data_IF_607069274677
#
_entry.id   IF_607069274677
#
_cell.length_a   1.000
_cell.length_b   1.000
_cell.length_c   1.000
_cell.angle_alpha   90.00
_cell.angle_beta   90.00
_cell.angle_gamma   90.00
#
_symmetry.space_group_name_H-M   'P 1'
#
loop_
_entity.id
_entity.type
_entity.pdbx_description
1 polymer ?
#
# COMPACT_ATOMS: atom_id res chain seq x y z
N UNK A 1 48.71 -11.16 50.67
CA UNK A 1 47.75 -12.20 51.25
C UNK A 1 46.86 -11.64 52.52
N UNK A 2 46.09 -10.82 51.92
CA UNK A 2 45.07 -10.17 52.95
C UNK A 2 43.64 -9.83 51.51
N UNK A 3 43.38 -10.22 50.29
CA UNK A 3 42.47 -10.33 49.14
C UNK A 3 41.49 -11.39 49.17
N UNK A 4 41.83 -12.83 50.28
CA UNK A 4 40.68 -14.02 49.73
C UNK A 4 40.01 -13.67 50.90
N UNK A 5 39.97 -13.18 51.98
CA UNK A 5 39.25 -12.97 53.20
C UNK A 5 37.53 -11.95 52.77
N UNK A 6 37.40 -11.59 51.58
CA UNK A 6 36.47 -10.61 51.60
C UNK A 6 35.24 -11.50 50.51
N UNK A 7 35.88 -12.86 50.01
CA UNK A 7 34.85 -13.72 49.38
C UNK A 7 33.99 -14.28 50.02
N UNK A 8 33.85 -14.18 51.66
CA UNK A 8 33.50 -15.34 52.17
C UNK A 8 32.32 -15.36 52.88
N UNK A 9 31.47 -13.36 52.99
CA UNK A 9 30.62 -13.50 54.06
C UNK A 9 29.28 -12.95 53.20
N UNK A 10 28.56 -13.93 52.73
CA UNK A 10 27.28 -13.44 53.07
C UNK A 10 26.56 -12.65 52.46
N UNK A 11 25.36 -13.20 51.32
CA UNK A 11 24.51 -13.63 51.00
C UNK A 11 23.22 -12.86 51.17
N UNK A 12 21.57 -13.40 50.71
CA UNK A 12 20.44 -12.76 50.74
C UNK A 12 20.03 -11.82 50.64
N UNK A 13 19.83 -11.43 49.35
CA UNK A 13 18.29 -10.62 49.25
C UNK A 13 17.59 -11.23 47.99
N UNK A 14 16.76 -11.77 48.18
CA UNK A 14 15.80 -12.59 47.15
C UNK A 14 14.75 -11.72 46.47
N UNK A 15 14.86 -11.70 44.74
CA UNK A 15 13.85 -10.70 44.66
C UNK A 15 13.74 -11.32 42.86
N UNK A 16 12.46 -12.12 42.86
CA UNK A 16 12.38 -12.44 41.00
C UNK A 16 11.56 -11.21 40.36
N UNK A 17 12.08 -10.68 40.01
CA UNK A 17 11.64 -9.94 39.09
C UNK A 17 11.01 -11.07 37.88
N UNK A 18 10.03 -11.51 37.73
CA UNK A 18 9.32 -11.81 36.18
C UNK A 18 9.22 -10.86 35.34
N UNK A 19 10.32 -10.76 34.51
CA UNK A 19 10.00 -10.19 33.28
C UNK A 19 8.98 -11.06 32.23
N UNK A 20 7.92 -10.70 31.98
CA UNK A 20 6.47 -10.63 31.47
C UNK A 20 7.79 -11.17 29.97
N UNK A 21 7.80 -12.33 29.22
CA UNK A 21 7.80 -11.98 27.82
C UNK A 21 6.95 -11.26 27.04
N UNK A 22 7.48 -9.52 26.88
CA UNK A 22 6.58 -8.81 26.01
C UNK A 22 7.07 -9.43 24.47
N UNK A 23 5.70 -10.27 24.41
CA UNK A 23 5.16 -10.92 22.78
C UNK A 23 5.88 -9.54 22.10
N UNK A 24 6.59 -9.23 21.69
CA UNK A 24 6.57 -8.06 20.54
C UNK A 24 6.01 -8.48 19.49
N UNK A 25 4.79 -7.69 19.36
CA UNK A 25 4.26 -8.08 18.10
C UNK A 25 4.59 -8.08 17.14
N UNK A 26 4.55 -9.48 16.46
CA UNK A 26 5.32 -9.89 15.35
C UNK A 26 4.66 -9.20 14.32
N UNK A 27 6.12 -8.58 14.14
CA UNK A 27 5.74 -7.42 12.73
C UNK A 27 5.75 -7.77 11.12
N UNK A 28 4.39 -7.96 11.31
CA UNK A 28 4.27 -8.17 9.27
C UNK A 28 5.98 -8.17 8.96
N UNK A 29 6.48 -8.98 8.24
CA UNK A 29 7.37 -8.90 7.39
C UNK A 29 6.42 -7.54 6.30
N UNK A 30 6.89 -6.11 6.40
CA UNK A 30 6.49 -5.32 5.56
C UNK A 30 6.99 -5.42 4.14
N UNK A 31 6.36 -6.68 3.06
CA UNK A 31 6.30 -6.46 1.88
C UNK A 31 7.41 -5.75 1.61
N UNK A 32 8.88 -6.45 1.22
CA UNK A 32 10.05 -5.54 0.78
C UNK A 32 9.73 -5.38 -0.63
N UNK A 33 9.73 -4.11 -1.42
CA UNK A 33 9.18 -3.40 -2.49
C UNK A 33 9.93 -4.67 -3.32
N UNK A 34 9.39 -5.55 -3.91
CA UNK A 34 10.40 -6.32 -5.09
C UNK A 34 10.45 -5.53 -6.01
N UNK A 35 11.96 -4.64 -6.36
CA UNK A 35 12.99 -4.11 -7.32
C UNK A 35 12.01 -4.91 -8.65
N UNK A 36 12.32 -4.19 -9.56
CA UNK A 36 11.85 -4.69 -11.01
C UNK A 36 12.92 -5.83 -11.09
N UNK A 37 12.52 -6.97 -11.83
CA UNK A 37 13.34 -7.87 -11.89
C UNK A 37 14.41 -8.03 -12.71
N UNK A 38 15.27 -8.72 -12.72
CA UNK A 38 16.77 -8.31 -13.04
C UNK A 38 16.48 -8.64 -14.93
N UNK A 39 15.82 -9.06 -15.01
CA UNK A 39 15.93 -9.72 -16.77
C UNK A 39 15.29 -7.76 -17.46
N UNK A 40 14.48 -7.37 -16.63
CA UNK A 40 13.80 -5.85 -16.92
C UNK A 40 14.61 -5.02 -17.27
N UNK A 41 15.77 -5.31 -16.34
CA UNK A 41 16.94 -3.96 -16.09
C UNK A 41 17.86 -4.36 -17.03
N UNK A 42 18.23 -5.61 -17.43
CA UNK A 42 19.35 -6.23 -18.61
C UNK A 42 18.72 -5.63 -19.70
N UNK A 43 17.10 -6.07 -20.26
CA UNK A 43 16.49 -5.26 -21.65
C UNK A 43 16.93 -4.09 -21.36
N UNK A 44 16.78 -3.20 -20.86
CA UNK A 44 17.23 -2.01 -20.92
C UNK A 44 18.46 -1.45 -20.61
N UNK A 45 19.13 -1.94 -20.31
CA UNK A 45 20.97 -1.90 -20.61
C UNK A 45 21.55 -1.36 -21.83
N UNK A 46 22.04 -0.19 -21.99
CA UNK A 46 22.61 0.37 -22.77
C UNK A 46 21.57 1.57 -24.02
N UNK A 47 19.83 1.31 -23.64
CA UNK A 47 19.18 1.78 -23.82
C UNK A 47 18.70 3.16 -23.68
N UNK A 48 17.57 3.99 -23.77
CA UNK A 48 17.05 5.31 -23.39
C UNK A 48 15.87 5.21 -22.74
N UNK A 49 15.32 5.92 -21.97
CA UNK A 49 14.16 6.04 -21.40
C UNK A 49 13.43 6.32 -22.36
N UNK A 50 12.45 5.82 -22.91
CA UNK A 50 11.45 5.63 -23.98
C UNK A 50 11.75 4.82 -25.15
N UNK A 51 12.62 3.95 -24.73
CA UNK A 51 13.29 2.69 -26.08
C UNK A 51 12.15 1.32 -25.51
N UNK A 52 11.47 0.74 -26.17
CA UNK A 52 10.61 -0.45 -26.68
C UNK A 52 12.00 -2.03 -26.18
N UNK A 53 11.62 -2.47 -24.93
CA UNK A 53 12.69 -3.61 -24.77
C UNK A 53 11.12 -5.19 -24.58
N UNK A 54 12.26 -6.07 -24.76
CA UNK A 54 11.29 -7.31 -23.84
C UNK A 54 12.32 -8.10 -23.47
N UNK A 55 11.58 -8.57 -22.32
CA UNK A 55 12.10 -10.34 -21.90
C UNK A 55 11.46 -10.95 -21.12
N UNK A 56 11.95 -12.46 -21.26
CA UNK A 56 11.08 -13.28 -20.94
C UNK A 56 11.18 -13.28 -19.39
N UNK A 57 9.80 -13.53 -18.70
CA UNK A 57 9.57 -13.21 -17.47
C UNK A 57 9.23 -15.17 -17.25
N UNK A 58 9.77 -14.94 -15.79
CA UNK A 58 9.67 -16.73 -14.73
C UNK A 58 8.88 -17.72 -15.42
N UNK A 59 8.02 -17.19 -15.99
CA UNK A 59 6.68 -18.43 -16.47
C UNK A 59 6.70 -18.35 -18.03
N UNK A 60 8.23 -18.16 -18.53
CA UNK A 60 7.76 -18.59 -20.17
C UNK A 60 7.15 -17.47 -20.74
N UNK A 61 6.88 -16.30 -20.32
CA UNK A 61 5.71 -15.46 -21.25
C UNK A 61 6.78 -14.03 -21.43
N UNK A 62 7.00 -13.49 -22.97
CA UNK A 62 7.75 -12.88 -23.04
C UNK A 62 6.67 -11.43 -23.00
N UNK A 63 7.36 -10.43 -21.80
CA UNK A 63 6.98 -9.16 -21.70
C UNK A 63 8.09 -7.81 -22.46
N UNK A 64 6.81 -7.40 -22.83
CA UNK A 64 7.47 -6.17 -23.87
C UNK A 64 6.79 -5.01 -23.02
N UNK A 65 7.48 -4.10 -23.03
CA UNK A 65 7.10 -2.78 -22.18
C UNK A 65 8.39 -1.56 -23.05
N UNK A 66 8.30 -0.56 -22.37
CA UNK A 66 9.26 0.72 -22.27
C UNK A 66 10.16 0.71 -21.10
N UNK A 67 11.46 1.00 -21.45
CA UNK A 67 12.26 1.33 -20.55
C UNK A 67 12.05 2.88 -19.90
N UNK A 68 11.80 2.70 -18.90
CA UNK A 68 11.59 4.10 -17.71
C UNK A 68 12.26 3.78 -16.72
N UNK A 69 13.14 4.82 -16.25
CA UNK A 69 13.67 5.43 -15.32
C UNK A 69 13.08 5.06 -13.68
N UNK A 70 13.55 4.21 -13.04
CA UNK A 70 13.02 3.70 -11.92
C UNK A 70 14.30 4.32 -11.14
N UNK A 71 14.67 5.49 -10.21
CA UNK A 71 15.66 5.68 -9.34
C UNK A 71 17.01 5.36 -9.91
N UNK A 72 17.06 6.19 -11.10
CA UNK A 72 18.19 6.03 -11.43
C UNK A 72 18.65 4.78 -12.13
N UNK A 73 17.69 3.63 -12.70
CA UNK A 73 18.01 2.53 -13.17
C UNK A 73 16.64 2.47 -13.93
N UNK A 74 17.22 2.04 -15.55
CA UNK A 74 16.43 1.52 -16.84
C UNK A 74 15.62 -0.01 -16.38
N UNK A 75 14.66 0.15 -16.73
CA UNK A 75 14.03 -1.01 -16.85
C UNK A 75 12.56 -1.09 -17.50
N UNK A 76 12.60 -2.02 -17.73
CA UNK A 76 11.41 -2.33 -19.00
C UNK A 76 10.12 -2.37 -18.22
N UNK A 77 9.32 -1.28 -18.42
CA UNK A 77 8.03 -1.73 -17.71
C UNK A 77 6.76 -1.75 -18.47
N UNK A 78 6.01 -2.75 -18.50
CA UNK A 78 4.86 -2.67 -19.67
C UNK A 78 4.09 -1.79 -19.34
N UNK A 79 3.81 -1.72 -20.98
CA UNK A 79 2.60 -0.96 -20.98
C UNK A 79 1.56 -1.10 -20.23
N UNK A 80 1.43 -0.83 -19.11
CA UNK A 80 0.10 -0.75 -18.58
C UNK A 80 -1.16 0.28 -19.69
N UNK A 81 -1.98 0.08 -20.17
CA UNK A 81 -3.08 0.83 -20.48
C UNK A 81 -3.40 1.30 -19.42
N UNK A 82 -3.45 3.00 -19.74
CA UNK A 82 -4.32 3.57 -18.40
C UNK A 82 -5.29 2.61 -18.51
N UNK A 83 -5.85 1.83 -17.45
CA UNK A 83 -7.33 1.17 -17.19
C UNK A 83 -7.34 2.18 -16.58
N UNK A 84 -8.66 2.54 -16.46
CA UNK A 84 -9.43 3.82 -16.16
C UNK A 84 -9.49 3.79 -15.04
N UNK A 85 -10.37 4.90 -14.05
CA UNK A 85 -10.70 5.09 -12.49
C UNK A 85 -10.71 3.87 -12.23
N UNK A 86 -10.22 3.28 -11.16
CA UNK A 86 -10.98 1.96 -10.46
C UNK A 86 -12.55 2.14 -10.62
N UNK A 87 -13.09 1.02 -10.66
CA UNK A 87 -14.63 0.85 -10.91
C UNK A 87 -15.06 1.95 -9.41
N UNK A 88 -14.95 1.66 -8.28
CA UNK A 88 -15.33 2.58 -7.16
C UNK A 88 -14.90 3.95 -7.36
N UNK A 89 -14.42 4.66 -8.36
CA UNK A 89 -13.62 6.10 -8.45
C UNK A 89 -14.91 6.45 -9.43
N UNK A 90 -14.91 5.32 -10.84
CA UNK A 90 -16.20 5.76 -11.50
C UNK A 90 -17.59 5.79 -11.28
N UNK A 91 -17.75 5.01 -10.62
CA UNK A 91 -19.05 4.79 -9.74
C UNK A 91 -19.08 6.45 -8.88
N UNK A 92 -18.32 6.78 -7.75
CA UNK A 92 -18.57 7.81 -7.14
C UNK A 92 -18.44 9.16 -8.02
N UNK A 93 -17.63 9.27 -8.94
CA UNK A 93 -18.08 10.38 -10.06
C UNK A 93 -19.32 10.44 -10.12
N UNK A 94 -19.50 9.24 -10.99
CA UNK A 94 -20.98 8.88 -11.50
C UNK A 94 -22.42 9.25 -10.47
N UNK A 95 -22.21 8.97 -9.51
CA UNK A 95 -23.24 9.20 -8.40
C UNK A 95 -23.64 10.85 -8.10
N UNK A 96 -22.23 11.26 -8.39
CA UNK A 96 -22.09 12.75 -8.21
C UNK A 96 -22.26 13.85 -9.85
N UNK A 97 -22.49 12.82 -10.98
CA UNK A 97 -22.49 13.99 -11.72
C UNK A 97 -23.56 14.78 -12.11
N UNK A 98 -23.53 16.12 -12.06
CA UNK A 98 -24.80 16.99 -12.50
C UNK A 98 -24.95 17.46 -11.15
N UNK A 99 -24.79 17.17 -9.62
CA UNK A 99 -24.93 17.35 -8.27
C UNK A 99 -23.83 19.07 -8.14
N UNK A 100 -24.40 19.47 -6.81
CA UNK A 100 -23.22 20.19 -6.10
C UNK A 100 -22.86 19.69 -4.71
N UNK A 101 -21.37 20.15 -4.32
CA UNK A 101 -20.62 19.74 -3.45
C UNK A 101 -21.97 19.72 -2.35
N UNK A 102 -22.07 18.56 -1.44
CA UNK A 102 -22.97 18.37 -0.09
C UNK A 102 -24.18 17.76 -0.19
N UNK A 103 -24.71 17.51 -1.74
CA UNK A 103 -25.44 16.96 -2.20
C UNK A 103 -25.55 15.34 -2.23
N UNK A 104 -26.53 14.75 -1.51
CA UNK A 104 -25.94 13.23 -1.25
C UNK A 104 -26.54 12.25 -2.98
N UNK A 105 -25.27 11.87 -2.77
CA UNK A 105 -25.27 10.58 -4.11
C UNK A 105 -25.34 8.82 -3.54
N UNK A 106 -25.44 8.25 -4.74
CA UNK A 106 -25.33 6.52 -4.57
C UNK A 106 -25.47 5.99 -5.53
N UNK A 107 -24.54 4.95 -5.72
CA UNK A 107 -23.73 3.81 -6.75
C UNK A 107 -23.75 2.13 -5.91
N UNK A 108 -23.90 1.52 -6.77
CA UNK A 108 -24.04 0.55 -6.56
C UNK A 108 -22.48 -0.27 -6.76
N UNK A 109 -21.63 -0.68 -6.16
CA UNK A 109 -20.17 -1.04 -6.28
C UNK A 109 -20.46 -2.86 -7.28
N UNK A 110 -19.27 -3.03 -7.99
CA UNK A 110 -19.27 -4.25 -8.69
C UNK A 110 -19.51 -5.38 -7.89
N UNK A 111 -19.20 -5.32 -6.11
CA UNK A 111 -19.14 -6.31 -5.16
C UNK A 111 -20.59 -6.48 -5.02
N UNK A 112 -21.78 -5.60 -5.66
CA UNK A 112 -23.06 -5.72 -5.61
C UNK A 112 -22.99 -4.77 -3.78
N UNK A 113 -22.31 -4.12 -3.51
CA UNK A 113 -22.93 -3.38 -2.51
C UNK A 113 -23.48 -2.36 -2.75
N UNK A 114 -24.29 -1.17 -2.18
CA UNK A 114 -24.58 0.05 -2.74
C UNK A 114 -23.63 1.11 -1.82
N UNK A 115 -23.02 2.50 -2.61
CA UNK A 115 -22.38 3.12 -1.31
C UNK A 115 -23.27 4.01 -1.52
N UNK A 116 -23.23 5.33 -0.10
CA UNK A 116 -24.16 6.21 -0.43
C UNK A 116 -23.35 7.09 0.28
N UNK A 117 -23.36 8.53 0.06
CA UNK A 117 -22.93 9.60 0.75
C UNK A 117 -23.00 11.17 0.02
N UNK A 118 -21.74 11.60 0.83
CA UNK A 118 -21.96 13.58 0.37
C UNK A 118 -21.02 13.23 -0.90
N UNK A 119 -21.54 14.09 -1.87
CA UNK A 119 -20.25 14.89 -3.21
C UNK A 119 -19.62 15.77 -2.44
N UNK A 120 -18.51 15.62 -3.03
CA UNK A 120 -17.54 16.64 -2.09
C UNK A 120 -16.42 16.94 -3.23
N UNK A 121 -15.92 18.22 -3.59
CA UNK A 121 -15.27 18.54 -4.38
C UNK A 121 -13.68 17.78 -4.17
N UNK A 122 -12.82 17.13 -5.27
CA UNK A 122 -11.60 16.70 -5.33
C UNK A 122 -10.87 17.21 -6.49
N UNK A 123 -10.64 18.68 -6.06
CA UNK A 123 -9.81 19.19 -7.17
C UNK A 123 -10.71 19.34 -9.14
N UNK A 124 -11.86 19.85 -8.47
CA UNK A 124 -12.75 20.11 -10.09
C UNK A 124 -13.61 18.83 -9.71
N UNK A 125 -13.59 17.84 -9.64
CA UNK A 125 -14.21 16.94 -9.33
C UNK A 125 -14.99 16.49 -8.62
N UNK A 126 -16.06 16.26 -8.66
CA UNK A 126 -17.11 15.99 -7.60
C UNK A 126 -17.06 14.43 -7.61
N UNK A 127 -16.68 14.23 -6.30
CA UNK A 127 -16.42 12.26 -6.14
C UNK A 127 -17.58 12.49 -4.71
N UNK A 128 -18.40 11.05 -4.86
CA UNK A 128 -19.21 10.59 -3.67
C UNK A 128 -17.95 10.05 -2.69
N UNK A 129 -17.82 10.71 -1.43
CA UNK A 129 -17.33 10.31 0.13
C UNK A 129 -18.75 9.26 0.91
N UNK A 130 -18.19 7.96 0.71
CA UNK A 130 -19.01 7.29 1.12
C UNK A 130 -19.32 7.32 2.88
N UNK A 131 -20.30 7.13 3.06
CA UNK A 131 -20.66 7.51 4.68
C UNK A 131 -19.60 6.03 4.93
N UNK A 132 -18.92 6.33 6.44
CA UNK A 132 -18.99 5.04 7.29
C UNK A 132 -20.03 4.14 7.60
N UNK A 133 -20.46 2.93 7.15
CA UNK A 133 -21.43 1.72 7.37
C UNK A 133 -21.16 1.93 9.16
N UNK A 134 -22.11 3.05 9.62
CA UNK A 134 -22.27 2.92 11.20
C UNK A 134 -22.58 3.95 12.14
N UNK A 135 -22.48 4.72 11.42
CA UNK A 135 -22.93 6.19 12.71
C UNK A 135 -24.90 5.74 12.33
N UNK A 136 -25.32 5.84 13.35
CA UNK A 136 -26.71 6.64 13.67
C UNK A 136 -26.74 7.75 13.02
N UNK A 137 -28.13 8.10 12.56
CA UNK A 137 -28.40 9.59 11.72
C UNK A 137 -29.05 10.29 12.77
N UNK A 138 -28.27 10.61 13.61
CA UNK A 138 -29.22 11.48 14.63
C UNK A 138 -29.78 12.41 13.99
N UNK A 139 -31.13 12.63 13.44
CA UNK A 139 -32.51 13.61 13.43
C UNK A 139 -32.52 14.15 14.84
N UNK A 140 -32.40 15.33 14.33
CA UNK A 140 -32.62 16.77 15.21
C UNK A 140 -34.05 16.84 14.75
#
# INVERSE_FOLDING_TARGET
MLYIRHIALLACLASPLAMAAGEAPAGHPGGEHMGPPAAAVTACEGKKAGDTASFAGPGGKTMTGICRDMHGKLAVMPEHERKGPPPSAAGSAKACEGKKAGDTGSFSAPDGKTRSGICRDMGGKLMLIPEPMGAPVEKD
#
